data_IF_579507271073
#
_entry.id   IF_579507271073
#
_cell.length_a   1.000
_cell.length_b   1.000
_cell.length_c   1.000
_cell.angle_alpha   90.00
_cell.angle_beta   90.00
_cell.angle_gamma   90.00
#
_symmetry.space_group_name_H-M   'P 1'
#
loop_
_entity.id
_entity.type
_entity.pdbx_description
1 polymer ?
#
# COMPACT_ATOMS: atom_id res chain seq x y z
N UNK A 1 -10.75 24.08 20.35
CA UNK A 1 -10.09 22.14 20.82
C UNK A 1 -8.60 23.05 20.85
N UNK A 2 -7.84 21.94 21.76
CA UNK A 2 -6.10 22.11 22.46
C UNK A 2 -5.44 21.46 21.27
N UNK A 3 -4.42 21.26 21.56
CA UNK A 3 -3.11 21.10 21.27
C UNK A 3 -3.29 19.12 21.19
N UNK A 4 -3.95 19.01 22.36
CA UNK A 4 -4.40 17.72 23.07
C UNK A 4 -5.30 17.25 22.13
N UNK A 5 -6.31 17.68 21.84
CA UNK A 5 -7.40 17.09 21.28
C UNK A 5 -6.94 17.19 19.73
N UNK A 6 -5.79 17.87 19.01
CA UNK A 6 -5.53 17.90 17.76
C UNK A 6 -4.78 16.58 17.81
N UNK A 7 -4.42 16.46 18.71
CA UNK A 7 -2.99 15.14 18.74
C UNK A 7 -3.90 13.66 18.75
N UNK A 8 -4.73 13.52 19.71
CA UNK A 8 -5.42 12.41 19.47
C UNK A 8 -6.46 12.98 18.33
N UNK A 9 -6.77 13.51 17.71
CA UNK A 9 -7.30 13.41 16.01
C UNK A 9 -6.78 12.66 15.65
N UNK A 10 -5.32 13.23 15.39
CA UNK A 10 -4.17 12.50 14.48
C UNK A 10 -4.08 10.78 14.84
N UNK A 11 -4.16 10.84 16.18
CA UNK A 11 -4.00 9.07 16.26
C UNK A 11 -5.11 8.11 15.92
N UNK A 12 -6.39 9.15 16.15
CA UNK A 12 -7.60 8.37 15.15
C UNK A 12 -7.40 8.11 13.81
N UNK A 13 -6.89 9.11 13.03
CA UNK A 13 -6.84 9.12 12.14
C UNK A 13 -5.86 8.31 11.52
N UNK A 14 -4.53 8.45 11.96
CA UNK A 14 -3.54 7.33 12.18
C UNK A 14 -4.14 5.86 12.05
N UNK A 15 -4.75 5.20 12.93
CA UNK A 15 -5.17 4.20 13.44
C UNK A 15 -5.73 3.52 11.81
N UNK A 16 -6.72 4.75 11.31
CA UNK A 16 -7.76 4.49 10.19
C UNK A 16 -7.01 4.42 9.14
N UNK A 17 -6.13 5.09 8.59
CA UNK A 17 -4.66 5.14 7.56
C UNK A 17 -4.38 3.63 8.14
N UNK A 18 -4.19 2.82 8.95
CA UNK A 18 -3.39 1.89 9.27
C UNK A 18 -4.23 0.72 8.85
N UNK A 19 -5.67 0.45 9.15
CA UNK A 19 -6.69 -0.09 8.77
C UNK A 19 -6.63 -0.21 7.47
N UNK A 20 -6.84 1.14 6.71
CA UNK A 20 -6.93 0.73 5.27
C UNK A 20 -5.82 0.37 4.47
N UNK A 21 -4.44 0.78 5.12
CA UNK A 21 -3.54 0.19 4.45
C UNK A 21 -3.51 -1.30 4.34
N UNK A 22 -3.55 -1.62 5.31
CA UNK A 22 -3.37 -3.57 5.37
C UNK A 22 -4.83 -3.84 4.77
N UNK A 23 -6.03 -3.14 4.61
CA UNK A 23 -6.93 -3.79 3.71
C UNK A 23 -6.61 -3.55 2.09
N UNK A 24 -6.03 -2.59 1.96
CA UNK A 24 -5.21 -2.52 0.44
C UNK A 24 -3.96 -3.52 0.16
N UNK A 25 -3.64 -3.72 1.46
CA UNK A 25 -2.44 -5.17 1.02
C UNK A 25 -2.77 -6.23 0.96
N UNK A 26 -4.12 -6.30 1.73
CA UNK A 26 -4.65 -7.86 2.06
C UNK A 26 -5.16 -7.89 0.44
N UNK A 27 -6.21 -6.72 -0.32
CA UNK A 27 -6.32 -6.82 -1.99
C UNK A 27 -5.06 -6.95 -2.96
N UNK A 28 -4.32 -6.41 -2.57
CA UNK A 28 -2.59 -6.19 -3.68
C UNK A 28 -2.21 -8.28 -3.11
N UNK A 29 -2.28 -8.62 -2.50
CA UNK A 29 -2.23 -10.35 -2.18
C UNK A 29 -2.97 -10.49 -2.75
N UNK A 30 -4.05 -11.02 -2.95
CA UNK A 30 -5.07 -11.50 -4.11
C UNK A 30 -4.71 -11.23 -5.59
N UNK A 31 -4.72 -9.68 -5.94
CA UNK A 31 -4.04 -9.20 -7.33
C UNK A 31 -2.79 -10.28 -7.68
N UNK A 32 -1.97 -10.30 -6.51
CA UNK A 32 -0.59 -11.08 -7.25
C UNK A 32 -0.74 -12.64 -7.45
N UNK A 33 -2.05 -13.46 -6.15
CA UNK A 33 -2.38 -14.92 -6.77
C UNK A 33 -2.98 -14.19 -8.05
N UNK A 34 -3.77 -13.98 -8.38
CA UNK A 34 -4.09 -14.09 -9.70
C UNK A 34 -3.35 -13.90 -10.92
N UNK A 35 -2.13 -13.25 -10.33
CA UNK A 35 -1.16 -13.04 -11.34
C UNK A 35 -0.73 -14.24 -12.20
N UNK A 36 -0.32 -14.78 -10.38
CA UNK A 36 0.55 -15.91 -10.35
C UNK A 36 -0.09 -16.96 -11.64
N UNK A 37 -1.64 -17.26 -11.22
CA UNK A 37 -2.67 -18.20 -11.80
C UNK A 37 -2.53 -17.40 -13.61
N UNK A 38 -2.68 -16.58 -13.68
CA UNK A 38 -2.67 -15.75 -14.83
C UNK A 38 -1.07 -15.75 -15.53
N UNK A 39 0.05 -16.26 -15.12
CA UNK A 39 1.03 -15.85 -15.66
C UNK A 39 1.68 -14.56 -16.06
N UNK A 40 0.84 -13.68 -15.38
CA UNK A 40 0.96 -12.37 -15.87
C UNK A 40 2.37 -11.93 -14.49
N UNK A 41 2.89 -10.80 -15.15
CA UNK A 41 3.96 -10.10 -14.58
C UNK A 41 3.39 -8.96 -13.35
N UNK A 42 4.30 -9.36 -12.07
CA UNK A 42 3.85 -8.64 -10.80
C UNK A 42 4.10 -7.45 -10.96
N UNK A 43 5.25 -6.87 -11.53
CA UNK A 43 5.06 -5.35 -11.96
C UNK A 43 4.66 -5.01 -13.35
N UNK A 44 3.10 -4.01 -12.33
CA UNK A 44 2.60 -3.14 -13.50
C UNK A 44 3.00 -1.89 -13.86
N UNK A 45 3.97 -1.42 -14.53
CA UNK A 45 4.32 0.25 -14.37
C UNK A 45 3.19 1.13 -14.71
N UNK A 46 2.60 0.42 -15.55
CA UNK A 46 1.74 1.92 -16.94
C UNK A 46 0.19 1.77 -15.78
N UNK A 47 0.16 0.75 -14.81
CA UNK A 47 -0.85 0.78 -14.24
C UNK A 47 -0.40 1.41 -12.81
N UNK A 48 1.10 1.86 -12.13
CA UNK A 48 1.11 2.24 -10.60
C UNK A 48 1.01 3.80 -11.16
N UNK A 49 1.26 4.50 -12.32
CA UNK A 49 1.96 5.56 -13.15
C UNK A 49 0.50 6.37 -13.21
N UNK A 50 -0.86 5.64 -13.65
CA UNK A 50 -2.33 5.71 -13.42
C UNK A 50 -2.59 6.00 -12.03
N UNK A 51 -2.55 4.95 -11.04
CA UNK A 51 -2.67 5.46 -10.08
C UNK A 51 -1.90 6.69 -9.46
N UNK A 52 -0.80 7.00 -9.46
CA UNK A 52 -0.39 8.24 -8.90
C UNK A 52 -0.96 9.48 -9.65
N UNK A 53 -1.17 9.01 -11.22
CA UNK A 53 -1.88 10.81 -11.48
C UNK A 53 -3.15 10.61 -11.07
N UNK A 54 -3.93 9.52 -11.24
CA UNK A 54 -5.29 9.99 -10.51
C UNK A 54 -5.73 10.79 -9.11
N UNK A 55 -4.27 9.93 -8.44
CA UNK A 55 -4.63 10.82 -7.01
C UNK A 55 -4.20 11.86 -6.76
N UNK A 56 -2.86 12.17 -7.27
CA UNK A 56 -2.43 13.40 -7.33
C UNK A 56 -3.30 14.63 -7.71
N UNK A 57 -4.01 13.90 -9.28
CA UNK A 57 -5.61 15.25 -9.44
C UNK A 57 -6.83 14.88 -8.44
N UNK A 58 -6.80 13.72 -7.40
CA UNK A 58 -7.57 13.88 -7.41
C UNK A 58 -7.85 14.83 -5.91
N UNK A 59 -6.39 14.87 -5.27
CA UNK A 59 -6.61 15.49 -3.93
C UNK A 59 -6.71 16.76 -3.86
N UNK A 60 -8.20 17.08 -2.77
CA UNK A 60 -8.76 18.47 -2.77
C UNK A 60 -8.56 19.39 -1.70
N UNK A 61 -7.37 18.48 -0.74
CA UNK A 61 -6.95 19.27 0.61
C UNK A 61 -5.67 19.50 1.03
N UNK A 62 -4.75 20.03 1.90
CA UNK A 62 -3.71 20.54 2.00
C UNK A 62 -2.56 19.55 1.41
N UNK A 63 -3.00 18.36 0.91
CA UNK A 63 -1.66 17.67 0.84
C UNK A 63 -1.53 18.28 -1.04
N UNK A 64 -0.53 18.22 -1.35
CA UNK A 64 -0.29 18.85 -3.08
C UNK A 64 0.08 17.30 -3.87
N UNK A 65 0.07 17.04 -4.94
CA UNK A 65 0.46 16.07 -5.91
C UNK A 65 1.77 15.42 -5.43
N UNK A 66 2.52 16.37 -5.60
CA UNK A 66 4.17 15.85 -5.50
C UNK A 66 3.92 14.74 -4.02
N UNK A 67 3.40 15.61 -2.69
CA UNK A 67 3.19 14.75 -1.49
C UNK A 67 2.37 13.24 -1.23
N UNK A 68 1.16 13.51 -2.37
CA UNK A 68 0.31 12.32 -2.42
C UNK A 68 1.26 11.38 -3.48
N UNK A 69 2.17 11.65 -4.08
CA UNK A 69 2.93 10.87 -5.06
C UNK A 69 3.93 10.03 -4.31
N UNK A 70 4.76 11.08 -3.11
CA UNK A 70 5.59 10.45 -2.62
C UNK A 70 5.11 9.06 -1.60
N UNK A 71 3.81 9.49 -0.85
CA UNK A 71 3.23 8.73 0.21
C UNK A 71 2.59 7.54 -0.91
N UNK A 72 2.16 7.68 -2.21
CA UNK A 72 1.98 6.30 -2.49
C UNK A 72 2.66 5.83 -3.48
N UNK A 73 3.70 6.19 -3.61
CA UNK A 73 4.94 5.41 -4.16
C UNK A 73 5.72 4.47 -3.64
N UNK A 74 5.85 4.86 -1.93
CA UNK A 74 5.88 3.63 -1.30
C UNK A 74 4.87 2.64 -0.66
N UNK A 75 3.43 3.34 -0.76
CA UNK A 75 2.48 2.35 -0.66
C UNK A 75 2.83 1.11 -1.59
N UNK A 76 2.99 1.56 -3.18
CA UNK A 76 2.94 1.01 -4.18
C UNK A 76 3.92 -0.23 -4.10
N UNK A 77 5.73 0.21 -3.32
CA UNK A 77 6.17 -0.32 -3.08
C UNK A 77 6.27 -1.90 -2.60
N UNK A 78 5.72 -1.06 -1.47
CA UNK A 78 5.36 -2.17 -0.22
C UNK A 78 4.36 -3.23 -0.62
N UNK A 79 3.28 -2.90 -1.31
CA UNK A 79 2.38 -3.59 -1.98
C UNK A 79 3.36 -4.94 -2.94
N UNK A 80 3.83 -4.58 -3.87
CA UNK A 80 4.23 -5.29 -4.49
C UNK A 80 5.60 -5.81 -4.11
N UNK A 81 5.92 -5.32 -3.06
CA UNK A 81 7.07 -6.55 -2.08
C UNK A 81 6.47 -7.73 -1.60
N UNK A 82 5.12 -7.26 -1.25
CA UNK A 82 3.59 -8.40 -0.33
C UNK A 82 3.77 -9.44 -1.90
N UNK A 83 3.46 -9.08 -2.81
CA UNK A 83 2.76 -9.88 -4.02
C UNK A 83 4.37 -10.63 -4.62
N UNK A 84 5.35 -10.24 -4.71
CA UNK A 84 6.61 -11.05 -4.59
C UNK A 84 6.98 -12.03 -3.61
N UNK A 85 6.56 -11.37 -2.33
CA UNK A 85 7.08 -11.77 -1.44
C UNK A 85 6.29 -13.64 -1.17
N UNK A 86 4.27 -13.33 -1.26
CA UNK A 86 3.77 -14.31 -1.14
C UNK A 86 4.23 -15.62 -2.14
N UNK A 87 4.88 -15.15 -3.37
CA UNK A 87 5.76 -16.94 -4.04
C UNK A 87 6.53 -16.94 -2.94
N UNK A 88 7.47 -15.99 -2.59
CA UNK A 88 8.12 -17.22 -1.95
C UNK A 88 7.75 -17.42 -0.08
N UNK A 89 6.72 -16.92 0.62
CA UNK A 89 6.22 -17.69 1.55
C UNK A 89 5.60 -18.85 0.87
N UNK A 90 5.52 -18.62 0.11
CA UNK A 90 4.85 -20.54 -0.63
C UNK A 90 5.70 -21.66 -0.80
N UNK A 91 6.75 -21.21 -0.98
CA UNK A 91 8.26 -22.17 -0.99
C UNK A 91 8.80 -21.77 0.38
N UNK A 92 8.52 -21.64 1.40
CA UNK A 92 9.40 -21.45 2.66
C UNK A 92 8.38 -21.07 4.11
N UNK A 93 7.45 -21.77 4.10
CA UNK A 93 7.00 -21.21 5.62
C UNK A 93 7.70 -20.70 6.31
N UNK A 94 8.60 -21.27 7.08
CA UNK A 94 9.30 -20.56 8.45
C UNK A 94 10.03 -19.60 7.61
N UNK A 95 10.20 -19.51 6.45
CA UNK A 95 11.22 -17.81 6.21
C UNK A 95 10.26 -16.88 6.69
N UNK A 96 9.31 -16.99 6.57
CA UNK A 96 7.73 -15.62 7.22
C UNK A 96 8.10 -14.86 8.37
N UNK A 97 8.57 -15.55 9.10
CA UNK A 97 8.13 -15.13 10.64
C UNK A 97 9.93 -15.37 11.16
N UNK A 98 10.42 -15.68 10.97
CA UNK A 98 11.56 -14.96 11.39
C UNK A 98 11.64 -14.20 11.57
N UNK A 99 11.53 -13.19 11.55
CA UNK A 99 11.78 -12.42 11.77
C UNK A 99 11.64 -11.82 12.48
N UNK A 100 10.92 -11.97 12.74
CA UNK A 100 10.42 -11.26 13.15
C UNK A 100 10.62 -10.84 13.92
#
# INVERSE_FOLDING_TARGET
MNLDDWRSRINELDNRILQLLNQRAEAALQIGDLKRRQDAPIYAPEREAEILRRLGETSAGPLAAPAINAIWREILSACRALESTLTISFLGPEATFTHQ
#
